data_IF_670812685674
#
_entry.id   IF_670812685674
#
_cell.length_a   1.000
_cell.length_b   1.000
_cell.length_c   1.000
_cell.angle_alpha   90.00
_cell.angle_beta   90.00
_cell.angle_gamma   90.00
#
_symmetry.space_group_name_H-M   'P 1'
#
loop_
_entity.id
_entity.type
_entity.pdbx_description
1 polymer ?
2 non-polymer ?
3 water ?
#
# COMPACT_ATOMS: atom_id res chain seq x y z
N UNK A 1 23.30 41.21 -5.05
CA UNK A 1 23.90 40.29 -5.99
C UNK A 1 23.02 39.08 -6.22
N UNK A 2 23.27 38.36 -7.31
CA UNK A 2 22.52 37.17 -7.65
C UNK A 2 23.46 35.98 -7.71
N UNK A 3 23.02 34.84 -7.21
CA UNK A 3 23.76 33.60 -7.32
C UNK A 3 22.79 32.55 -7.85
N UNK A 4 23.30 31.63 -8.65
CA UNK A 4 22.49 30.59 -9.25
C UNK A 4 22.60 29.31 -8.43
N UNK A 5 21.49 28.58 -8.26
CA UNK A 5 21.43 27.32 -7.54
C UNK A 5 20.45 26.39 -8.21
N UNK A 6 20.73 25.10 -8.15
CA UNK A 6 19.93 24.07 -8.78
C UNK A 6 18.87 23.63 -7.78
N UNK A 7 17.64 23.59 -8.21
CA UNK A 7 16.54 23.11 -7.37
C UNK A 7 16.38 21.62 -7.54
N UNK A 8 16.35 20.90 -6.44
CA UNK A 8 16.07 19.48 -6.42
C UNK A 8 15.04 19.24 -5.33
N UNK A 9 13.82 18.89 -5.73
CA UNK A 9 12.77 18.53 -4.77
C UNK A 9 13.05 17.12 -4.30
N UNK A 10 12.96 16.90 -2.99
CA UNK A 10 13.21 15.61 -2.40
C UNK A 10 12.08 15.22 -1.43
N UNK A 11 11.85 13.90 -1.29
CA UNK A 11 10.82 13.37 -0.39
C UNK A 11 11.49 12.42 0.59
N UNK A 12 11.06 12.43 1.86
CA UNK A 12 11.69 11.60 2.88
C UNK A 12 11.11 10.17 2.91
N UNK A 13 11.96 9.18 2.65
CA UNK A 13 11.52 7.77 2.65
C UNK A 13 11.54 7.12 4.05
N UNK A 14 11.09 5.85 4.14
CA UNK A 14 11.02 5.04 5.35
C UNK A 14 12.34 4.77 6.02
N UNK A 15 13.45 4.85 5.27
CA UNK A 15 14.79 4.69 5.82
C UNK A 15 15.40 6.04 6.24
N UNK A 16 14.57 7.10 6.40
CA UNK A 16 15.00 8.45 6.76
C UNK A 16 16.02 9.04 5.79
N UNK A 17 15.88 8.76 4.50
CA UNK A 17 16.76 9.33 3.48
C UNK A 17 15.93 10.24 2.58
N UNK A 18 16.51 11.39 2.13
CA UNK A 18 15.78 12.31 1.25
C UNK A 18 16.02 11.80 -0.15
N UNK A 19 14.96 11.45 -0.87
CA UNK A 19 15.07 10.90 -2.21
C UNK A 19 14.72 11.92 -3.24
N UNK A 20 15.45 12.01 -4.37
CA UNK A 20 15.08 13.01 -5.37
C UNK A 20 13.94 12.55 -6.27
N UNK A 21 13.02 13.45 -6.59
CA UNK A 21 12.06 13.25 -7.66
C UNK A 21 12.93 13.41 -8.93
N UNK A 22 12.45 12.93 -10.07
CA UNK A 22 13.20 13.07 -11.34
C UNK A 22 13.20 14.53 -11.80
N UNK A 23 14.09 14.90 -12.73
CA UNK A 23 14.17 16.28 -13.24
C UNK A 23 12.84 16.68 -13.88
N UNK A 24 12.19 15.76 -14.60
CA UNK A 24 10.89 16.04 -15.23
C UNK A 24 9.83 16.47 -14.20
N UNK A 25 9.77 15.73 -13.07
CA UNK A 25 8.82 16.04 -12.00
C UNK A 25 9.19 17.35 -11.33
N UNK A 26 10.48 17.60 -11.07
CA UNK A 26 10.90 18.84 -10.43
C UNK A 26 10.54 20.10 -11.24
N UNK A 27 10.64 20.03 -12.58
CA UNK A 27 10.23 21.17 -13.40
C UNK A 27 8.72 21.41 -13.26
N UNK A 28 7.91 20.34 -13.15
CA UNK A 28 6.47 20.48 -13.01
C UNK A 28 6.14 21.10 -11.64
N UNK A 29 6.80 20.63 -10.56
CA UNK A 29 6.58 21.17 -9.21
C UNK A 29 6.90 22.67 -9.19
N UNK A 30 8.08 23.06 -9.72
CA UNK A 30 8.44 24.49 -9.76
C UNK A 30 7.41 25.32 -10.54
N UNK A 31 6.91 24.81 -11.66
CA UNK A 31 5.91 25.52 -12.45
C UNK A 31 4.61 25.76 -11.63
N UNK A 32 4.17 24.77 -10.85
CA UNK A 32 2.97 24.91 -10.02
C UNK A 32 3.22 25.90 -8.89
N UNK A 33 4.38 25.80 -8.24
CA UNK A 33 4.76 26.72 -7.17
C UNK A 33 4.83 28.19 -7.66
N UNK A 34 5.33 28.43 -8.90
CA UNK A 34 5.44 29.78 -9.46
C UNK A 34 4.03 30.39 -9.61
N UNK A 35 3.00 29.56 -9.89
CA UNK A 35 1.62 30.01 -10.05
C UNK A 35 0.95 30.24 -8.68
N UNK A 36 1.14 29.35 -7.69
CA UNK A 36 0.46 29.46 -6.39
C UNK A 36 1.29 28.81 -5.27
N UNK A 37 1.62 29.60 -4.23
CA UNK A 37 2.39 29.14 -3.06
C UNK A 37 1.66 28.09 -2.24
N UNK A 38 0.33 28.07 -2.28
CA UNK A 38 -0.47 27.08 -1.56
C UNK A 38 -1.17 26.11 -2.54
N UNK A 39 -0.58 25.89 -3.72
CA UNK A 39 -1.16 24.99 -4.69
C UNK A 39 -0.95 23.52 -4.35
N UNK A 40 -1.44 22.64 -5.21
CA UNK A 40 -1.31 21.18 -5.08
C UNK A 40 -0.72 20.66 -6.36
N UNK A 41 0.33 19.84 -6.28
CA UNK A 41 0.97 19.30 -7.48
C UNK A 41 0.43 17.91 -7.60
N UNK A 42 -0.28 17.65 -8.71
CA UNK A 42 -0.87 16.35 -8.98
C UNK A 42 0.21 15.68 -9.81
N UNK A 43 1.04 14.85 -9.17
CA UNK A 43 2.20 14.22 -9.81
C UNK A 43 1.83 13.29 -10.97
N UNK A 44 0.62 12.73 -10.95
CA UNK A 44 0.08 11.90 -12.03
C UNK A 44 -0.01 12.58 -13.38
N UNK A 45 -0.11 13.93 -13.41
CA UNK A 45 -0.17 14.69 -14.66
C UNK A 45 1.15 14.63 -15.46
N UNK A 46 2.29 14.40 -14.77
CA UNK A 46 3.61 14.35 -15.41
C UNK A 46 4.19 12.91 -15.42
N UNK A 47 3.82 12.07 -14.44
CA UNK A 47 4.31 10.69 -14.35
C UNK A 47 3.17 9.78 -13.90
N UNK A 48 2.68 8.92 -14.79
CA UNK A 48 1.59 7.99 -14.50
C UNK A 48 1.84 7.12 -13.26
N UNK A 49 3.10 6.70 -13.04
CA UNK A 49 3.46 5.88 -11.87
C UNK A 49 3.33 6.62 -10.54
N UNK A 50 3.28 7.96 -10.55
CA UNK A 50 3.08 8.73 -9.33
C UNK A 50 1.64 9.23 -9.19
N UNK A 51 0.67 8.62 -9.93
CA UNK A 51 -0.75 8.96 -9.85
C UNK A 51 -1.27 8.93 -8.39
N UNK A 52 -0.83 8.05 -7.46
CA UNK A 52 -1.37 8.14 -6.08
C UNK A 52 -0.98 9.39 -5.32
N UNK A 53 0.06 10.13 -5.75
CA UNK A 53 0.63 11.19 -4.94
C UNK A 53 0.34 12.61 -5.33
N UNK A 54 0.08 13.46 -4.33
CA UNK A 54 -0.14 14.89 -4.48
C UNK A 54 0.83 15.61 -3.51
N UNK A 55 1.50 16.69 -3.99
CA UNK A 55 2.34 17.49 -3.10
C UNK A 55 1.46 18.65 -2.69
N UNK A 56 1.22 18.77 -1.38
CA UNK A 56 0.48 19.86 -0.82
C UNK A 56 1.53 20.92 -0.50
N UNK A 57 1.64 21.95 -1.32
CA UNK A 57 2.64 23.00 -1.10
C UNK A 57 2.38 23.82 0.18
N UNK A 58 1.12 23.90 0.67
CA UNK A 58 0.84 24.63 1.89
C UNK A 58 1.55 23.97 3.08
N UNK A 59 1.42 22.65 3.26
CA UNK A 59 2.05 21.95 4.36
C UNK A 59 3.45 21.39 4.03
N UNK A 60 3.87 21.40 2.74
CA UNK A 60 5.14 20.84 2.28
C UNK A 60 5.21 19.35 2.61
N UNK A 61 4.17 18.61 2.23
CA UNK A 61 4.15 17.16 2.40
C UNK A 61 3.57 16.52 1.16
N UNK A 62 4.08 15.37 0.82
CA UNK A 62 3.54 14.52 -0.21
C UNK A 62 2.51 13.66 0.52
N UNK A 63 1.36 13.46 -0.08
CA UNK A 63 0.35 12.56 0.51
C UNK A 63 -0.19 11.62 -0.53
N UNK A 64 -0.50 10.39 -0.08
CA UNK A 64 -1.06 9.35 -0.92
C UNK A 64 -2.58 9.55 -0.85
N UNK A 65 -3.21 9.68 -2.01
CA UNK A 65 -4.65 9.95 -2.14
C UNK A 65 -5.54 8.88 -1.49
N UNK A 66 -5.22 7.61 -1.73
CA UNK A 66 -6.02 6.48 -1.25
C UNK A 66 -5.83 6.11 0.23
N UNK A 67 -4.73 6.57 0.89
CA UNK A 67 -4.44 6.22 2.29
C UNK A 67 -4.35 7.40 3.25
N UNK A 68 -4.00 8.58 2.74
CA UNK A 68 -3.79 9.77 3.55
C UNK A 68 -2.43 9.81 4.22
N UNK A 69 -1.52 8.87 3.91
CA UNK A 69 -0.21 8.83 4.53
C UNK A 69 0.61 9.99 3.96
N UNK A 70 1.37 10.64 4.83
CA UNK A 70 2.16 11.81 4.47
C UNK A 70 3.65 11.55 4.61
N UNK A 71 4.44 12.19 3.74
CA UNK A 71 5.89 12.15 3.77
C UNK A 71 6.37 13.57 3.58
N UNK A 72 7.26 14.08 4.45
CA UNK A 72 7.79 15.43 4.22
C UNK A 72 8.48 15.57 2.85
N UNK A 73 8.35 16.75 2.25
CA UNK A 73 9.05 17.11 1.01
C UNK A 73 9.91 18.40 1.30
N UNK A 74 10.93 18.61 0.48
CA UNK A 74 11.78 19.80 0.58
C UNK A 74 12.24 20.27 -0.76
N UNK A 75 12.32 21.59 -0.92
CA UNK A 75 12.79 22.23 -2.12
C UNK A 75 14.26 22.48 -1.79
N UNK A 76 15.13 21.53 -2.15
CA UNK A 76 16.54 21.62 -1.81
C UNK A 76 17.33 22.28 -2.93
N UNK A 77 18.54 22.73 -2.61
CA UNK A 77 19.41 23.43 -3.54
C UNK A 77 20.80 22.85 -3.52
N UNK A 78 21.39 22.74 -4.72
CA UNK A 78 22.73 22.23 -4.95
C UNK A 78 23.48 23.24 -5.84
N UNK A 79 24.80 23.07 -5.93
CA UNK A 79 25.63 23.99 -6.71
C UNK A 79 25.38 23.82 -8.19
N UNK A 80 25.41 24.90 -9.01
CA UNK A 80 25.25 24.73 -10.46
C UNK A 80 26.33 23.90 -11.16
N UNK A 81 27.51 23.74 -10.55
CA UNK A 81 28.57 22.90 -11.12
C UNK A 81 28.34 21.40 -10.85
N UNK A 82 27.33 21.05 -10.04
CA UNK A 82 27.06 19.67 -9.68
C UNK A 82 26.22 18.93 -10.77
N UNK A 83 26.26 17.60 -10.72
CA UNK A 83 25.53 16.74 -11.66
C UNK A 83 24.09 17.21 -12.03
N UNK A 84 23.18 17.52 -11.07
CA UNK A 84 21.82 17.92 -11.47
C UNK A 84 21.70 19.22 -12.26
N UNK A 85 22.69 20.10 -12.19
CA UNK A 85 22.68 21.33 -12.97
C UNK A 85 22.83 21.06 -14.46
N UNK A 86 23.43 19.94 -14.85
CA UNK A 86 23.59 19.58 -16.29
C UNK A 86 22.64 18.47 -16.75
N UNK A 87 22.11 17.70 -15.81
CA UNK A 87 21.24 16.58 -16.12
C UNK A 87 21.94 15.24 -16.01
N UNK A 88 23.14 15.18 -15.42
CA UNK A 88 23.84 13.91 -15.24
C UNK A 88 23.19 13.16 -14.10
N UNK A 89 22.92 11.85 -14.33
CA UNK A 89 22.30 11.01 -13.33
C UNK A 89 23.06 9.71 -13.26
N UNK A 90 23.38 9.27 -12.05
CA UNK A 90 24.02 7.98 -11.84
C UNK A 90 22.92 7.08 -11.25
N UNK A 91 22.82 5.85 -11.77
CA UNK A 91 21.78 4.91 -11.36
C UNK A 91 22.37 3.54 -11.16
N UNK A 92 21.72 2.73 -10.30
CA UNK A 92 22.16 1.35 -10.03
C UNK A 92 21.02 0.40 -10.39
N UNK A 93 21.37 -0.84 -10.79
CA UNK A 93 20.37 -1.85 -11.22
C UNK A 93 19.94 -2.72 -10.09
N UNK A 94 18.63 -2.89 -9.89
CA UNK A 94 18.12 -3.81 -8.86
C UNK A 94 17.96 -5.23 -9.44
N UNK A 95 17.66 -6.22 -8.60
CA UNK A 95 17.49 -7.62 -9.05
C UNK A 95 16.42 -7.73 -10.15
N UNK A 96 15.38 -6.93 -10.06
CA UNK A 96 14.32 -6.90 -11.06
C UNK A 96 14.67 -6.29 -12.42
N UNK A 97 15.88 -5.74 -12.57
CA UNK A 97 16.31 -5.11 -13.81
C UNK A 97 15.96 -3.63 -13.95
N UNK A 98 15.35 -3.03 -12.90
CA UNK A 98 14.98 -1.62 -12.92
C UNK A 98 16.18 -0.75 -12.48
N UNK A 99 16.24 0.48 -12.96
CA UNK A 99 17.33 1.39 -12.60
C UNK A 99 16.85 2.41 -11.61
N UNK A 100 17.62 2.64 -10.55
CA UNK A 100 17.27 3.59 -9.49
C UNK A 100 18.36 4.65 -9.34
N UNK A 101 17.99 5.94 -9.30
CA UNK A 101 18.97 7.00 -9.09
C UNK A 101 19.49 6.95 -7.67
N UNK A 102 20.78 7.22 -7.49
CA UNK A 102 21.35 7.37 -6.16
C UNK A 102 20.75 8.59 -5.50
N UNK A 103 20.83 8.72 -4.16
CA UNK A 103 20.45 9.96 -3.47
C UNK A 103 21.31 11.10 -4.05
N UNK A 104 20.78 12.32 -4.15
CA UNK A 104 21.47 13.38 -4.85
C UNK A 104 22.88 13.67 -4.31
N UNK A 105 23.10 13.69 -2.99
CA UNK A 105 24.47 13.89 -2.44
C UNK A 105 25.46 12.82 -2.97
N UNK A 106 25.01 11.58 -3.08
CA UNK A 106 25.82 10.46 -3.55
C UNK A 106 26.03 10.57 -5.05
N UNK A 107 24.98 10.90 -5.80
CA UNK A 107 25.09 11.13 -7.25
C UNK A 107 26.14 12.21 -7.57
N UNK A 108 26.11 13.34 -6.82
CA UNK A 108 27.08 14.42 -7.02
C UNK A 108 28.50 13.94 -6.72
N UNK A 109 28.68 13.23 -5.62
CA UNK A 109 29.99 12.68 -5.24
C UNK A 109 30.54 11.68 -6.26
N UNK A 110 29.68 10.81 -6.83
CA UNK A 110 30.08 9.83 -7.85
C UNK A 110 30.55 10.57 -9.08
N UNK A 111 29.76 11.54 -9.55
CA UNK A 111 30.14 12.31 -10.75
C UNK A 111 31.48 13.04 -10.53
N UNK A 112 31.66 13.64 -9.35
CA UNK A 112 32.89 14.35 -8.98
C UNK A 112 34.10 13.41 -8.97
N UNK A 113 33.94 12.19 -8.45
CA UNK A 113 35.00 11.20 -8.47
C UNK A 113 35.32 10.75 -9.90
N UNK A 114 34.27 10.47 -10.69
CA UNK A 114 34.41 10.06 -12.08
C UNK A 114 35.17 11.11 -12.91
N UNK A 115 34.80 12.40 -12.81
CA UNK A 115 35.49 13.43 -13.61
C UNK A 115 36.92 13.70 -13.13
N UNK A 116 37.24 13.45 -11.87
CA UNK A 116 38.63 13.56 -11.40
C UNK A 116 39.45 12.27 -11.73
N UNK A 117 38.89 11.33 -12.52
CA UNK A 117 39.55 10.07 -12.93
C UNK A 117 39.94 9.19 -11.76
N UNK A 118 39.17 9.21 -10.67
CA UNK A 118 39.46 8.34 -9.53
C UNK A 118 39.04 6.92 -9.92
N UNK A 119 39.88 5.88 -9.74
CA UNK A 119 39.45 4.51 -10.11
C UNK A 119 38.22 4.03 -9.35
N UNK A 120 38.07 4.47 -8.09
CA UNK A 120 36.94 4.05 -7.29
C UNK A 120 36.52 5.09 -6.24
N UNK A 121 35.37 4.85 -5.59
CA UNK A 121 34.87 5.71 -4.54
C UNK A 121 34.30 4.85 -3.41
N UNK A 122 34.77 5.10 -2.19
CA UNK A 122 34.27 4.42 -1.00
C UNK A 122 33.27 5.38 -0.35
N UNK A 123 32.01 4.95 -0.20
CA UNK A 123 30.98 5.79 0.40
C UNK A 123 30.87 5.64 1.92
N UNK A 124 31.82 4.95 2.59
CA UNK A 124 31.77 4.72 4.03
C UNK A 124 31.67 5.98 4.88
N UNK A 125 32.37 7.06 4.50
CA UNK A 125 32.32 8.33 5.23
C UNK A 125 30.92 8.94 5.18
N UNK A 126 30.16 8.72 4.09
CA UNK A 126 28.79 9.22 3.96
C UNK A 126 27.74 8.31 4.70
N UNK A 127 28.18 7.20 5.30
CA UNK A 127 27.33 6.27 6.03
C UNK A 127 26.77 5.17 5.16
N UNK A 128 27.56 4.70 4.18
CA UNK A 128 27.14 3.67 3.23
C UNK A 128 28.31 2.72 2.97
N UNK A 129 28.19 1.45 3.39
CA UNK A 129 29.25 0.45 3.22
C UNK A 129 29.27 -0.12 1.78
N UNK A 130 29.56 0.74 0.79
CA UNK A 130 29.59 0.37 -0.63
C UNK A 130 30.80 1.01 -1.32
N UNK A 131 31.26 0.37 -2.41
CA UNK A 131 32.34 0.87 -3.23
C UNK A 131 31.85 0.94 -4.68
N UNK A 132 32.15 2.05 -5.34
CA UNK A 132 31.80 2.27 -6.74
C UNK A 132 33.10 2.11 -7.49
N UNK A 133 33.17 1.15 -8.42
CA UNK A 133 34.35 0.90 -9.24
C UNK A 133 34.02 1.36 -10.65
N UNK A 134 34.76 2.35 -11.16
CA UNK A 134 34.46 2.90 -12.49
C UNK A 134 34.96 2.09 -13.68
N UNK A 135 36.08 1.34 -13.54
CA UNK A 135 36.59 0.55 -14.67
C UNK A 135 35.62 -0.59 -15.02
N UNK A 136 35.05 -1.25 -14.01
CA UNK A 136 34.06 -2.29 -14.23
C UNK A 136 32.61 -1.73 -14.28
N UNK A 137 32.39 -0.47 -13.82
CA UNK A 137 31.07 0.18 -13.77
C UNK A 137 30.13 -0.65 -12.94
N UNK A 138 30.50 -0.84 -11.66
CA UNK A 138 29.69 -1.61 -10.75
C UNK A 138 29.85 -1.10 -9.33
N UNK A 139 28.82 -1.34 -8.53
CA UNK A 139 28.76 -1.03 -7.12
C UNK A 139 28.99 -2.39 -6.42
N UNK A 140 29.68 -2.37 -5.27
CA UNK A 140 29.91 -3.57 -4.49
C UNK A 140 29.70 -3.27 -3.00
N UNK A 141 28.87 -4.07 -2.32
CA UNK A 141 28.64 -3.95 -0.88
C UNK A 141 29.94 -4.39 -0.19
N UNK A 142 30.50 -3.58 0.71
CA UNK A 142 31.77 -3.92 1.38
C UNK A 142 31.65 -5.17 2.25
N UNK A 143 30.55 -5.32 3.01
CA UNK A 143 30.37 -6.45 3.91
C UNK A 143 30.06 -7.78 3.19
N UNK A 144 29.14 -7.79 2.21
CA UNK A 144 28.72 -9.03 1.53
C UNK A 144 29.37 -9.28 0.16
N UNK A 145 30.03 -8.27 -0.46
CA UNK A 145 30.70 -8.39 -1.76
C UNK A 145 29.76 -8.51 -2.97
N UNK A 146 28.44 -8.40 -2.77
CA UNK A 146 27.50 -8.48 -3.90
C UNK A 146 27.65 -7.28 -4.86
N UNK A 147 27.72 -7.57 -6.18
CA UNK A 147 27.89 -6.56 -7.22
C UNK A 147 26.58 -6.22 -7.92
N UNK A 148 26.47 -4.96 -8.33
CA UNK A 148 25.31 -4.43 -9.04
C UNK A 148 25.83 -3.53 -10.13
N UNK A 149 25.25 -3.58 -11.32
CA UNK A 149 25.67 -2.70 -12.39
C UNK A 149 25.27 -1.25 -12.04
N UNK A 150 26.04 -0.32 -12.58
CA UNK A 150 25.72 1.09 -12.49
C UNK A 150 25.91 1.74 -13.85
N UNK A 151 25.26 2.88 -14.05
CA UNK A 151 25.33 3.56 -15.31
C UNK A 151 25.17 5.06 -15.07
N UNK A 152 25.63 5.83 -16.03
CA UNK A 152 25.45 7.29 -16.04
C UNK A 152 24.67 7.60 -17.29
N UNK A 153 23.73 8.54 -17.18
CA UNK A 153 22.94 9.03 -18.31
C UNK A 153 22.93 10.55 -18.30
N UNK A 154 22.67 11.14 -19.46
CA UNK A 154 22.45 12.57 -19.55
C UNK A 154 20.94 12.71 -19.71
N UNK A 155 20.25 12.99 -18.62
CA UNK A 155 18.81 13.17 -18.62
C UNK A 155 18.53 14.70 -18.78
N UNK A 156 17.50 15.26 -18.13
CA UNK A 156 17.22 16.66 -18.19
C UNK A 156 17.86 17.27 -16.98
N UNK A 157 18.37 18.49 -17.12
CA UNK A 157 18.88 19.23 -15.98
C UNK A 157 17.73 19.60 -15.08
N UNK A 158 17.99 19.68 -13.79
CA UNK A 158 17.03 20.11 -12.84
C UNK A 158 16.82 21.63 -12.96
N UNK A 159 15.71 22.20 -12.44
CA UNK A 159 15.53 23.67 -12.55
C UNK A 159 16.65 24.42 -11.86
N UNK A 160 17.00 25.59 -12.37
CA UNK A 160 18.06 26.42 -11.85
C UNK A 160 17.41 27.79 -11.61
N UNK A 161 17.53 28.31 -10.39
CA UNK A 161 16.92 29.59 -10.03
C UNK A 161 17.98 30.52 -9.42
N UNK A 162 17.61 31.80 -9.18
CA UNK A 162 18.48 32.80 -8.60
C UNK A 162 18.15 33.03 -7.13
N UNK A 163 19.17 33.05 -6.28
CA UNK A 163 19.13 33.45 -4.88
C UNK A 163 19.75 34.84 -4.78
N UNK A 164 19.07 35.78 -4.14
CA UNK A 164 19.55 37.14 -3.99
C UNK A 164 20.37 37.24 -2.70
N UNK A 165 21.48 37.98 -2.77
CA UNK A 165 22.36 38.21 -1.61
C UNK A 165 22.64 39.73 -1.48
N UNK B 1 6.11 -30.02 5.46
CA UNK B 1 5.26 -29.62 4.33
C UNK B 1 3.86 -29.22 4.75
N UNK B 2 3.72 -28.47 5.84
CA UNK B 2 2.42 -28.03 6.32
C UNK B 2 2.36 -26.52 6.33
N UNK B 3 1.24 -25.96 5.92
CA UNK B 3 1.01 -24.52 5.99
C UNK B 3 -0.35 -24.33 6.63
N UNK B 4 -0.49 -23.28 7.40
CA UNK B 4 -1.72 -22.98 8.12
C UNK B 4 -2.53 -21.95 7.34
N UNK B 5 -3.86 -22.11 7.29
CA UNK B 5 -4.77 -21.20 6.65
C UNK B 5 -6.06 -21.12 7.45
N UNK B 6 -6.67 -19.94 7.43
CA UNK B 6 -7.91 -19.66 8.15
C UNK B 6 -9.09 -20.04 7.28
N UNK B 7 -10.02 -20.81 7.82
CA UNK B 7 -11.24 -21.19 7.08
C UNK B 7 -12.31 -20.14 7.30
N UNK B 8 -12.92 -19.67 6.24
CA UNK B 8 -14.04 -18.74 6.32
C UNK B 8 -15.09 -19.25 5.36
N UNK B 9 -16.21 -19.75 5.89
CA UNK B 9 -17.30 -20.18 5.01
C UNK B 9 -18.05 -18.96 4.57
N UNK B 10 -18.36 -18.88 3.27
CA UNK B 10 -19.06 -17.74 2.72
C UNK B 10 -20.24 -18.21 1.85
N UNK B 11 -21.30 -17.37 1.78
CA UNK B 11 -22.50 -17.65 0.99
C UNK B 11 -22.69 -16.51 -0.02
N UNK B 12 -23.16 -16.83 -1.22
CA UNK B 12 -23.32 -15.85 -2.28
C UNK B 12 -24.67 -15.13 -2.20
N UNK B 13 -24.64 -13.83 -1.99
CA UNK B 13 -25.87 -13.04 -1.88
C UNK B 13 -26.43 -12.58 -3.25
N UNK B 14 -27.59 -11.89 -3.24
CA UNK B 14 -28.29 -11.35 -4.41
C UNK B 14 -27.51 -10.32 -5.19
N UNK B 15 -26.54 -9.65 -4.55
CA UNK B 15 -25.67 -8.67 -5.21
C UNK B 15 -24.37 -9.33 -5.74
N UNK B 16 -24.35 -10.68 -5.86
CA UNK B 16 -23.20 -11.45 -6.32
C UNK B 16 -21.94 -11.22 -5.48
N UNK B 17 -22.09 -11.03 -4.16
CA UNK B 17 -20.97 -10.88 -3.24
C UNK B 17 -20.92 -12.07 -2.30
N UNK B 18 -19.70 -12.56 -1.96
CA UNK B 18 -19.57 -13.69 -1.05
C UNK B 18 -19.58 -13.11 0.33
N UNK B 19 -20.56 -13.48 1.16
CA UNK B 19 -20.71 -12.96 2.52
C UNK B 19 -20.22 -13.94 3.53
N UNK B 20 -19.51 -13.49 4.59
CA UNK B 20 -19.04 -14.48 5.58
C UNK B 20 -20.10 -14.84 6.61
N UNK B 21 -20.20 -16.11 6.99
CA UNK B 21 -20.95 -16.51 8.15
C UNK B 21 -20.08 -16.04 9.34
N UNK B 22 -20.64 -15.94 10.52
CA UNK B 22 -19.85 -15.52 11.69
C UNK B 22 -18.87 -16.62 12.10
N UNK B 23 -17.86 -16.29 12.95
CA UNK B 23 -16.89 -17.28 13.40
C UNK B 23 -17.59 -18.43 14.13
N UNK B 24 -18.60 -18.12 14.94
CA UNK B 24 -19.34 -19.16 15.68
C UNK B 24 -19.97 -20.20 14.73
N UNK B 25 -20.58 -19.71 13.64
CA UNK B 25 -21.21 -20.59 12.67
C UNK B 25 -20.15 -21.38 11.91
N UNK B 26 -19.03 -20.75 11.52
CA UNK B 26 -17.98 -21.45 10.81
C UNK B 26 -17.36 -22.62 11.61
N UNK B 27 -17.19 -22.47 12.95
CA UNK B 27 -16.70 -23.56 13.75
C UNK B 27 -17.73 -24.72 13.77
N UNK B 28 -19.03 -24.41 13.76
CA UNK B 28 -20.05 -25.45 13.74
C UNK B 28 -20.02 -26.19 12.39
N UNK B 29 -19.94 -25.44 11.27
CA UNK B 29 -19.86 -26.05 9.93
C UNK B 29 -18.65 -26.99 9.82
N UNK B 30 -17.46 -26.51 10.23
CA UNK B 30 -16.26 -27.36 10.20
C UNK B 30 -16.44 -28.64 11.03
N UNK B 31 -17.05 -28.52 12.22
CA UNK B 31 -17.29 -29.69 13.07
C UNK B 31 -18.18 -30.74 12.36
N UNK B 32 -19.22 -30.29 11.65
CA UNK B 32 -20.13 -31.19 10.93
C UNK B 32 -19.39 -31.83 9.75
N UNK B 33 -18.63 -31.02 9.00
CA UNK B 33 -17.85 -31.52 7.87
C UNK B 33 -16.82 -32.58 8.30
N UNK B 34 -16.17 -32.41 9.49
CA UNK B 34 -15.19 -33.37 9.98
C UNK B 34 -15.85 -34.73 10.23
N UNK B 35 -17.12 -34.74 10.65
CA UNK B 35 -17.88 -35.96 10.92
C UNK B 35 -18.36 -36.62 9.63
N UNK B 36 -18.88 -35.84 8.64
CA UNK B 36 -19.44 -36.41 7.40
C UNK B 36 -19.33 -35.43 6.23
N UNK B 37 -18.67 -35.86 5.13
CA UNK B 37 -18.49 -35.03 3.93
C UNK B 37 -19.80 -34.74 3.21
N UNK B 38 -20.82 -35.58 3.38
CA UNK B 38 -22.13 -35.36 2.77
C UNK B 38 -23.20 -35.03 3.84
N UNK B 39 -22.79 -34.45 4.97
CA UNK B 39 -23.71 -34.10 6.03
C UNK B 39 -24.52 -32.84 5.72
N UNK B 40 -25.38 -32.46 6.66
CA UNK B 40 -26.24 -31.28 6.55
C UNK B 40 -26.02 -30.45 7.79
N UNK B 41 -25.72 -29.16 7.63
CA UNK B 41 -25.49 -28.29 8.78
C UNK B 41 -26.78 -27.57 9.00
N UNK B 42 -27.39 -27.78 10.17
CA UNK B 42 -28.65 -27.17 10.55
C UNK B 42 -28.19 -25.92 11.30
N UNK B 43 -28.17 -24.78 10.60
CA UNK B 43 -27.64 -23.52 11.15
C UNK B 43 -28.42 -23.00 12.37
N UNK B 44 -29.70 -23.39 12.50
CA UNK B 44 -30.54 -23.05 13.64
C UNK B 44 -30.04 -23.58 14.98
N UNK B 45 -29.23 -24.67 14.97
CA UNK B 45 -28.67 -25.25 16.19
C UNK B 45 -27.65 -24.31 16.87
N UNK B 46 -26.99 -23.45 16.08
CA UNK B 46 -25.97 -22.53 16.60
C UNK B 46 -26.45 -21.06 16.61
N UNK B 47 -27.37 -20.68 15.70
CA UNK B 47 -27.88 -19.31 15.61
C UNK B 47 -29.38 -19.36 15.29
N UNK B 48 -30.24 -18.96 16.25
CA UNK B 48 -31.69 -18.98 16.08
C UNK B 48 -32.16 -18.19 14.85
N UNK B 49 -31.50 -17.08 14.53
CA UNK B 49 -31.86 -16.26 13.36
C UNK B 49 -31.62 -16.97 12.02
N UNK B 50 -30.78 -18.02 12.00
CA UNK B 50 -30.56 -18.79 10.76
C UNK B 50 -31.35 -20.10 10.75
N UNK B 51 -32.40 -20.23 11.61
CA UNK B 51 -33.25 -21.41 11.64
C UNK B 51 -33.82 -21.77 10.24
N UNK B 52 -34.15 -20.83 9.30
CA UNK B 52 -34.63 -21.29 7.98
C UNK B 52 -33.59 -22.03 7.13
N UNK B 53 -32.27 -21.90 7.44
CA UNK B 53 -31.24 -22.38 6.54
C UNK B 53 -30.50 -23.65 6.92
N UNK B 54 -30.22 -24.48 5.90
CA UNK B 54 -29.47 -25.71 6.03
C UNK B 54 -28.35 -25.67 4.96
N UNK B 55 -27.12 -26.07 5.34
CA UNK B 55 -26.06 -26.17 4.35
C UNK B 55 -26.00 -27.62 3.98
N UNK B 56 -26.21 -27.92 2.70
CA UNK B 56 -26.13 -29.26 2.17
C UNK B 56 -24.70 -29.41 1.72
N UNK B 57 -23.87 -30.10 2.50
CA UNK B 57 -22.45 -30.26 2.15
C UNK B 57 -22.23 -31.08 0.89
N UNK B 58 -23.16 -31.98 0.52
CA UNK B 58 -23.02 -32.77 -0.70
C UNK B 58 -23.01 -31.85 -1.92
N UNK B 59 -23.98 -30.94 -2.04
CA UNK B 59 -24.06 -30.02 -3.17
C UNK B 59 -23.33 -28.68 -2.96
N UNK B 60 -22.89 -28.37 -1.72
CA UNK B 60 -22.25 -27.10 -1.37
C UNK B 60 -23.20 -25.94 -1.66
N UNK B 61 -24.43 -26.03 -1.16
CA UNK B 61 -25.39 -24.95 -1.28
C UNK B 61 -26.12 -24.78 0.03
N UNK B 62 -26.44 -23.54 0.37
CA UNK B 62 -27.31 -23.22 1.46
C UNK B 62 -28.73 -23.25 0.85
N UNK B 63 -29.68 -23.83 1.56
CA UNK B 63 -31.08 -23.81 1.10
C UNK B 63 -31.99 -23.39 2.22
N UNK B 64 -33.07 -22.69 1.84
CA UNK B 64 -34.08 -22.21 2.77
C UNK B 64 -35.12 -23.34 2.84
N UNK B 65 -35.39 -23.81 4.05
CA UNK B 65 -36.31 -24.94 4.32
C UNK B 65 -37.73 -24.72 3.77
N UNK B 66 -38.29 -23.54 4.02
CA UNK B 66 -39.67 -23.22 3.66
C UNK B 66 -39.89 -22.87 2.17
N UNK B 67 -38.83 -22.53 1.41
CA UNK B 67 -38.97 -22.13 0.00
C UNK B 67 -38.21 -22.99 -1.00
N UNK B 68 -37.14 -23.66 -0.57
CA UNK B 68 -36.29 -24.44 -1.45
C UNK B 68 -35.29 -23.62 -2.25
N UNK B 69 -35.19 -22.30 -1.98
CA UNK B 69 -34.26 -21.46 -2.71
C UNK B 69 -32.84 -21.81 -2.26
N UNK B 70 -31.91 -21.83 -3.22
CA UNK B 70 -30.54 -22.22 -2.97
C UNK B 70 -29.58 -21.06 -3.23
N UNK B 71 -28.50 -21.00 -2.46
CA UNK B 71 -27.42 -20.04 -2.64
C UNK B 71 -26.13 -20.80 -2.55
N UNK B 72 -25.23 -20.67 -3.52
CA UNK B 72 -23.92 -21.33 -3.39
C UNK B 72 -23.18 -20.95 -2.09
N UNK B 73 -22.48 -21.91 -1.49
CA UNK B 73 -21.58 -21.69 -0.36
C UNK B 73 -20.12 -22.12 -0.77
N UNK B 74 -19.10 -21.62 -0.06
CA UNK B 74 -17.72 -21.97 -0.29
C UNK B 74 -16.95 -22.01 1.00
N UNK B 75 -16.03 -22.95 1.09
CA UNK B 75 -15.16 -23.09 2.25
C UNK B 75 -13.90 -22.34 1.78
N UNK B 76 -13.84 -21.04 2.08
CA UNK B 76 -12.74 -20.23 1.61
C UNK B 76 -11.61 -20.17 2.63
N UNK B 77 -10.41 -19.73 2.18
CA UNK B 77 -9.23 -19.67 3.02
C UNK B 77 -8.52 -18.36 2.88
N UNK B 78 -8.00 -17.85 4.02
CA UNK B 78 -7.30 -16.58 4.15
C UNK B 78 -6.01 -16.84 4.92
N UNK B 79 -5.10 -15.86 4.90
CA UNK B 79 -3.82 -16.01 5.55
C UNK B 79 -3.98 -15.98 7.07
N UNK B 80 -3.20 -16.76 7.83
CA UNK B 80 -3.29 -16.69 9.30
C UNK B 80 -2.94 -15.33 9.92
N UNK B 81 -2.19 -14.47 9.23
CA UNK B 81 -1.90 -13.13 9.73
C UNK B 81 -3.07 -12.14 9.51
N UNK B 82 -4.14 -12.55 8.81
CA UNK B 82 -5.25 -11.68 8.52
C UNK B 82 -6.27 -11.61 9.70
N UNK B 83 -7.11 -10.56 9.72
CA UNK B 83 -8.11 -10.34 10.76
C UNK B 83 -8.89 -11.63 11.23
N UNK B 84 -9.46 -12.48 10.35
CA UNK B 84 -10.22 -13.66 10.85
C UNK B 84 -9.38 -14.72 11.60
N UNK B 85 -8.07 -14.74 11.40
CA UNK B 85 -7.19 -15.65 12.14
C UNK B 85 -7.11 -15.31 13.62
N UNK B 86 -7.37 -14.05 14.00
CA UNK B 86 -7.34 -13.62 15.42
C UNK B 86 -8.73 -13.38 16.01
N UNK B 87 -9.74 -13.17 15.15
CA UNK B 87 -11.08 -12.86 15.59
C UNK B 87 -11.44 -11.38 15.44
N UNK B 88 -10.60 -10.57 14.76
CA UNK B 88 -10.90 -9.16 14.57
C UNK B 88 -11.98 -9.04 13.53
N UNK B 89 -13.04 -8.23 13.81
CA UNK B 89 -14.12 -8.02 12.88
C UNK B 89 -14.39 -6.54 12.80
N UNK B 90 -14.56 -6.04 11.58
CA UNK B 90 -14.94 -4.64 11.36
C UNK B 90 -16.39 -4.68 10.89
N UNK B 91 -17.23 -3.79 11.46
CA UNK B 91 -18.66 -3.76 11.19
C UNK B 91 -19.12 -2.33 11.00
N UNK B 92 -20.18 -2.16 10.22
CA UNK B 92 -20.79 -0.83 9.96
C UNK B 92 -22.23 -0.83 10.46
N UNK B 93 -22.73 0.36 10.88
CA UNK B 93 -24.08 0.49 11.43
C UNK B 93 -25.09 0.84 10.38
N UNK B 94 -26.21 0.11 10.31
CA UNK B 94 -27.26 0.43 9.35
C UNK B 94 -28.25 1.44 9.98
N UNK B 95 -29.21 1.96 9.19
CA UNK B 95 -30.22 2.91 9.68
C UNK B 95 -30.98 2.37 10.89
N UNK B 96 -31.26 1.07 10.90
CA UNK B 96 -31.94 0.42 12.00
C UNK B 96 -31.16 0.24 13.29
N UNK B 97 -29.87 0.60 13.31
CA UNK B 97 -29.02 0.44 14.49
C UNK B 97 -28.34 -0.91 14.62
N UNK B 98 -28.50 -1.81 13.63
CA UNK B 98 -27.86 -3.12 13.64
C UNK B 98 -26.45 -3.03 13.04
N UNK B 99 -25.55 -3.90 13.46
CA UNK B 99 -24.18 -3.90 12.98
C UNK B 99 -23.98 -5.03 11.99
N UNK B 100 -23.34 -4.74 10.85
CA UNK B 100 -23.10 -5.72 9.80
C UNK B 100 -21.60 -5.84 9.50
N UNK B 101 -21.05 -7.06 9.45
CA UNK B 101 -19.65 -7.25 9.12
C UNK B 101 -19.42 -6.94 7.66
N UNK B 102 -18.27 -6.30 7.34
CA UNK B 102 -17.88 -6.11 5.97
C UNK B 102 -17.59 -7.46 5.33
N UNK B 103 -17.61 -7.55 3.98
CA UNK B 103 -17.13 -8.76 3.29
C UNK B 103 -15.68 -9.05 3.77
N UNK B 104 -15.29 -10.30 3.83
CA UNK B 104 -14.03 -10.66 4.44
C UNK B 104 -12.83 -9.99 3.78
N UNK B 105 -12.76 -9.90 2.44
CA UNK B 105 -11.64 -9.20 1.78
C UNK B 105 -11.54 -7.72 2.24
N UNK B 106 -12.69 -7.06 2.42
CA UNK B 106 -12.74 -5.67 2.85
C UNK B 106 -12.37 -5.56 4.32
N UNK B 107 -12.89 -6.46 5.16
CA UNK B 107 -12.52 -6.53 6.57
C UNK B 107 -10.99 -6.66 6.76
N UNK B 108 -10.35 -7.55 5.98
CA UNK B 108 -8.90 -7.75 6.06
C UNK B 108 -8.16 -6.49 5.64
N UNK B 109 -8.60 -5.86 4.56
CA UNK B 109 -7.99 -4.61 4.07
C UNK B 109 -8.12 -3.46 5.08
N UNK B 110 -9.29 -3.31 5.72
CA UNK B 110 -9.51 -2.29 6.75
C UNK B 110 -8.56 -2.52 7.91
N UNK B 111 -8.47 -3.75 8.41
CA UNK B 111 -7.59 -4.05 9.54
C UNK B 111 -6.12 -3.76 9.19
N UNK B 112 -5.71 -4.14 7.96
CA UNK B 112 -4.36 -3.91 7.48
C UNK B 112 -4.04 -2.42 7.39
N UNK B 113 -4.99 -1.60 6.92
CA UNK B 113 -4.81 -0.15 6.87
C UNK B 113 -4.74 0.44 8.29
N UNK B 114 -5.64 -0.01 9.20
CA UNK B 114 -5.68 0.44 10.57
C UNK B 114 -4.35 0.16 11.30
N UNK B 115 -3.81 -1.07 11.19
CA UNK B 115 -2.55 -1.39 11.89
C UNK B 115 -1.33 -0.68 11.28
N UNK B 116 -1.37 -0.32 9.99
CA UNK B 116 -0.29 0.48 9.39
C UNK B 116 -0.48 1.99 9.68
N UNK B 117 -1.43 2.40 10.55
CA UNK B 117 -1.71 3.78 10.95
C UNK B 117 -2.09 4.69 9.78
N UNK B 118 -2.76 4.14 8.76
CA UNK B 118 -3.21 4.95 7.64
C UNK B 118 -4.40 5.77 8.11
N UNK B 119 -4.46 7.11 7.89
CA UNK B 119 -5.64 7.87 8.33
C UNK B 119 -6.93 7.42 7.70
N UNK B 120 -6.89 6.97 6.44
CA UNK B 120 -8.09 6.54 5.76
C UNK B 120 -7.82 5.43 4.72
N UNK B 121 -8.90 4.85 4.18
CA UNK B 121 -8.81 3.84 3.15
C UNK B 121 -9.91 4.10 2.12
N UNK B 122 -9.53 4.14 0.84
CA UNK B 122 -10.45 4.30 -0.26
C UNK B 122 -10.65 2.91 -0.85
N UNK B 123 -11.88 2.41 -0.87
CA UNK B 123 -12.18 1.08 -1.39
C UNK B 123 -12.49 1.08 -2.89
N UNK B 124 -12.29 2.20 -3.61
CA UNK B 124 -12.62 2.30 -5.05
C UNK B 124 -11.96 1.24 -5.92
N UNK B 125 -10.69 0.88 -5.64
CA UNK B 125 -9.98 -0.15 -6.40
C UNK B 125 -10.65 -1.53 -6.25
N UNK B 126 -11.25 -1.80 -5.09
CA UNK B 126 -11.97 -3.06 -4.85
C UNK B 126 -13.41 -3.07 -5.46
N UNK B 127 -13.85 -1.96 -6.07
CA UNK B 127 -15.17 -1.82 -6.68
C UNK B 127 -16.23 -1.31 -5.72
N UNK B 128 -15.84 -0.41 -4.80
CA UNK B 128 -16.73 0.15 -3.78
C UNK B 128 -16.43 1.63 -3.59
N UNK B 129 -17.37 2.51 -3.95
CA UNK B 129 -17.21 3.95 -3.85
C UNK B 129 -17.43 4.45 -2.41
N UNK B 130 -16.56 4.01 -1.48
CA UNK B 130 -16.65 4.38 -0.06
C UNK B 130 -15.25 4.68 0.50
N UNK B 131 -15.21 5.52 1.55
CA UNK B 131 -14.00 5.86 2.26
C UNK B 131 -14.20 5.54 3.73
N UNK B 132 -13.20 4.90 4.33
CA UNK B 132 -13.19 4.54 5.74
C UNK B 132 -12.24 5.53 6.38
N UNK B 133 -12.72 6.34 7.33
CA UNK B 133 -11.91 7.32 8.05
C UNK B 133 -11.72 6.80 9.46
N UNK B 134 -10.49 6.52 9.87
CA UNK B 134 -10.23 5.96 11.20
C UNK B 134 -10.26 6.95 12.37
N UNK B 135 -9.92 8.24 12.14
CA UNK B 135 -9.93 9.22 13.22
C UNK B 135 -11.35 9.48 13.71
N UNK B 136 -12.31 9.60 12.78
CA UNK B 136 -13.72 9.77 13.14
C UNK B 136 -14.45 8.41 13.31
N UNK B 137 -13.85 7.28 12.82
CA UNK B 137 -14.43 5.94 12.88
C UNK B 137 -15.76 5.93 12.16
N UNK B 138 -15.72 6.27 10.88
CA UNK B 138 -16.92 6.31 10.07
C UNK B 138 -16.60 5.96 8.62
N UNK B 139 -17.60 5.46 7.94
CA UNK B 139 -17.58 5.14 6.52
C UNK B 139 -18.34 6.29 5.84
N UNK B 140 -17.92 6.69 4.65
CA UNK B 140 -18.60 7.73 3.89
C UNK B 140 -18.69 7.32 2.42
N UNK B 141 -19.90 7.36 1.85
CA UNK B 141 -20.13 7.07 0.43
C UNK B 141 -19.50 8.23 -0.35
N UNK B 142 -18.63 7.93 -1.34
CA UNK B 142 -17.97 8.99 -2.10
C UNK B 142 -18.94 9.85 -2.92
N UNK B 143 -19.93 9.22 -3.56
CA UNK B 143 -20.89 9.94 -4.41
C UNK B 143 -21.92 10.77 -3.63
N UNK B 144 -22.53 10.20 -2.57
CA UNK B 144 -23.59 10.90 -1.81
C UNK B 144 -23.15 11.57 -0.49
N UNK B 145 -21.94 11.23 0.03
CA UNK B 145 -21.38 11.82 1.27
C UNK B 145 -22.07 11.33 2.56
N UNK B 146 -23.01 10.38 2.48
CA UNK B 146 -23.65 9.86 3.70
C UNK B 146 -22.67 9.10 4.60
N UNK B 147 -22.69 9.41 5.91
CA UNK B 147 -21.80 8.80 6.90
C UNK B 147 -22.51 7.71 7.71
N UNK B 148 -21.74 6.69 8.09
CA UNK B 148 -22.21 5.56 8.88
C UNK B 148 -21.13 5.24 9.88
N UNK B 149 -21.49 4.95 11.14
CA UNK B 149 -20.51 4.59 12.12
C UNK B 149 -19.90 3.21 11.77
N UNK B 150 -18.66 3.01 12.20
CA UNK B 150 -18.01 1.73 12.09
C UNK B 150 -17.32 1.41 13.40
N UNK B 151 -17.08 0.12 13.61
CA UNK B 151 -16.45 -0.32 14.85
C UNK B 151 -15.64 -1.57 14.58
N UNK B 152 -14.70 -1.83 15.46
CA UNK B 152 -13.90 -3.04 15.44
C UNK B 152 -14.16 -3.76 16.74
N UNK B 153 -14.29 -5.07 16.69
CA UNK B 153 -14.47 -5.92 17.87
C UNK B 153 -13.49 -7.09 17.81
N UNK B 154 -13.20 -7.68 18.97
CA UNK B 154 -12.43 -8.89 19.02
C UNK B 154 -13.47 -9.98 19.30
N UNK B 155 -13.93 -10.65 18.27
CA UNK B 155 -14.90 -11.73 18.38
C UNK B 155 -14.11 -13.07 18.54
N UNK B 156 -14.58 -14.17 17.95
CA UNK B 156 -13.90 -15.43 18.01
C UNK B 156 -13.09 -15.51 16.72
N UNK B 157 -11.91 -16.13 16.79
CA UNK B 157 -11.15 -16.41 15.58
C UNK B 157 -11.88 -17.46 14.78
N UNK B 158 -11.75 -17.40 13.46
CA UNK B 158 -12.30 -18.38 12.59
C UNK B 158 -11.44 -19.66 12.67
N UNK B 159 -11.97 -20.83 12.25
CA UNK B 159 -11.17 -22.06 12.32
C UNK B 159 -9.88 -21.93 11.51
N UNK B 160 -8.82 -22.61 11.94
CA UNK B 160 -7.53 -22.59 11.28
C UNK B 160 -7.19 -24.06 11.04
N UNK B 161 -6.86 -24.42 9.79
CA UNK B 161 -6.52 -25.80 9.46
C UNK B 161 -5.16 -25.83 8.73
N UNK B 162 -4.64 -27.06 8.48
CA UNK B 162 -3.38 -27.27 7.80
C UNK B 162 -3.63 -27.70 6.36
N UNK B 163 -2.91 -27.08 5.42
CA UNK B 163 -2.83 -27.45 4.02
C UNK B 163 -1.48 -28.14 3.80
N UNK B 164 -1.46 -29.32 3.20
CA UNK B 164 -0.24 -30.05 2.95
C UNK B 164 0.32 -29.64 1.59
N UNK B 165 1.65 -29.49 1.50
CA UNK B 165 2.37 -29.14 0.27
C UNK B 165 3.58 -30.09 0.07
#
# INVERSE_FOLDING_TARGET
GNVARVVVWEWLNEHSRWRPYTATVCHHIENVLKEDARGSVVLGQVDAQLVPYIIDLQSMHQFRQDTGTMRPVRRNFYDPSSAPGKGIVWEWENDGGAWTAYDMDICITIQNAYEKQHPWLDLSSLGFCYLIYFNSMSQMNRQTRRRRRLRRRLDLAYPLTVGSI
GNVARVVVWEWLNEHSRWRPYTATVCHHIENVLKEDARGSVVLGQVDAQLVPYIIDLQSMHQFRQDTGTMRPVRRNFYDPSSAPGKGIVWEWENDGGAWTAYDMDICITIQNAYEKQHPWLDLSSLGFCYLIYFNSMSQMNRQTRRRRRLRRRLDLAYPLTVGSI
#
